data_IF_480931412621
#
_entry.id   IF_480931412621
#
_cell.length_a   1.000
_cell.length_b   1.000
_cell.length_c   1.000
_cell.angle_alpha   90.00
_cell.angle_beta   90.00
_cell.angle_gamma   90.00
#
_symmetry.space_group_name_H-M   'P 1'
#
loop_
_entity.id
_entity.type
_entity.pdbx_description
1 polymer ?
#
# COMPACT_ATOMS: atom_id res chain seq x y z
N UNK A 1 60.24 -46.06 -8.78
CA UNK A 1 59.00 -44.91 -9.67
C UNK A 1 57.89 -45.33 -9.50
N UNK A 2 57.19 -44.50 -9.11
CA UNK A 2 55.49 -44.44 -9.02
C UNK A 2 54.44 -45.73 -8.75
N UNK A 3 54.18 -45.33 -7.52
CA UNK A 3 52.71 -44.67 -7.51
C UNK A 3 51.63 -44.98 -6.32
N UNK A 4 51.61 -43.77 -5.89
CA UNK A 4 51.21 -43.14 -4.81
C UNK A 4 49.69 -43.42 -5.24
N UNK A 5 49.21 -44.21 -4.79
CA UNK A 5 47.66 -44.02 -5.48
C UNK A 5 46.34 -43.73 -4.14
N UNK A 6 45.58 -42.75 -4.56
CA UNK A 6 44.41 -42.17 -4.08
C UNK A 6 43.80 -42.92 -3.35
N UNK A 7 43.36 -43.56 -2.03
CA UNK A 7 42.33 -43.59 -1.55
C UNK A 7 41.16 -42.41 -1.08
N UNK A 8 40.97 -41.70 -2.15
CA UNK A 8 40.18 -40.76 -1.56
C UNK A 8 38.45 -41.26 -2.20
N UNK A 9 38.27 -42.40 -1.26
CA UNK A 9 36.79 -42.65 -1.51
C UNK A 9 35.68 -41.83 -1.08
N UNK A 10 35.48 -40.64 -2.02
CA UNK A 10 34.12 -39.73 -1.93
C UNK A 10 33.50 -40.07 -0.34
N UNK A 11 33.67 -39.29 0.49
CA UNK A 11 32.40 -39.13 1.40
C UNK A 11 31.56 -37.90 0.49
N UNK A 12 30.71 -38.77 -0.28
CA UNK A 12 29.33 -37.87 -1.00
C UNK A 12 28.62 -37.66 0.54
N UNK A 13 28.66 -36.47 0.69
CA UNK A 13 28.07 -35.71 1.58
C UNK A 13 26.52 -35.49 0.70
N UNK A 14 25.44 -36.45 0.94
CA UNK A 14 23.83 -35.83 0.68
C UNK A 14 24.07 -34.64 1.62
N UNK A 15 24.21 -33.68 1.16
CA UNK A 15 23.61 -32.48 1.90
C UNK A 15 21.89 -32.62 1.09
N UNK A 16 20.93 -32.89 2.58
CA UNK A 16 19.50 -32.67 1.92
C UNK A 16 19.64 -31.13 1.46
N UNK A 17 19.30 -31.04 -0.09
CA UNK A 17 19.02 -29.46 -0.35
C UNK A 17 17.53 -29.29 0.20
N UNK A 18 17.55 -29.13 1.00
CA UNK A 18 16.73 -28.03 1.57
C UNK A 18 16.12 -26.79 0.85
N UNK A 19 15.58 -27.38 -0.09
CA UNK A 19 14.97 -26.37 -1.45
C UNK A 19 13.98 -25.53 0.03
N UNK A 20 14.26 -24.33 0.94
CA UNK A 20 13.63 -23.06 1.51
C UNK A 20 12.13 -23.13 -0.07
N UNK A 21 11.08 -23.32 0.18
CA UNK A 21 10.20 -23.05 -0.42
C UNK A 21 9.80 -21.81 0.00
N UNK A 22 10.23 -20.72 -0.51
CA UNK A 22 10.13 -19.47 0.15
C UNK A 22 8.51 -19.33 0.34
N UNK A 23 7.86 -19.69 1.32
CA UNK A 23 6.65 -19.14 1.70
C UNK A 23 6.24 -18.03 0.62
N UNK A 24 5.14 -17.85 -0.09
CA UNK A 24 4.81 -16.76 -0.60
C UNK A 24 4.31 -15.67 0.66
N UNK A 25 4.73 -14.64 1.07
CA UNK A 25 4.27 -13.48 1.44
C UNK A 25 3.39 -13.27 1.34
N UNK A 26 2.11 -13.18 2.47
CA UNK A 26 0.97 -12.26 2.87
C UNK A 26 1.01 -11.56 2.69
N UNK A 27 -0.03 -10.35 2.02
CA UNK A 27 0.18 -9.11 2.31
C UNK A 27 -1.58 -8.44 2.96
N UNK A 28 -1.26 -7.66 3.40
CA UNK A 28 -2.56 -6.81 4.24
C UNK A 28 -3.07 -5.62 3.15
N UNK A 29 -4.43 -5.86 3.31
CA UNK A 29 -5.31 -5.32 2.20
C UNK A 29 -6.37 -4.41 3.55
N UNK A 30 -6.65 -3.26 3.43
CA UNK A 30 -7.80 -2.67 4.61
C UNK A 30 -8.19 -1.53 3.81
N UNK A 31 -9.42 -1.56 3.57
CA UNK A 31 -10.59 -1.22 2.79
C UNK A 31 -11.32 -0.11 3.89
N UNK A 32 -11.36 0.79 3.83
CA UNK A 32 -11.46 2.01 4.86
C UNK A 32 -13.26 2.24 4.69
N UNK A 33 -13.57 1.47 3.46
CA UNK A 33 -15.34 2.30 3.47
C UNK A 33 -16.23 0.93 4.27
N UNK A 34 -15.31 -0.78 3.81
CA UNK A 34 -15.91 -1.81 4.17
C UNK A 34 -15.52 -1.72 6.22
N UNK A 35 -14.40 -0.96 6.49
CA UNK A 35 -13.93 -0.88 7.54
C UNK A 35 -13.55 -2.49 8.03
N UNK A 36 -12.68 -2.87 6.60
CA UNK A 36 -11.84 -4.39 6.66
C UNK A 36 -10.76 -3.98 6.72
N UNK A 37 -9.90 -5.21 7.64
CA UNK A 37 -8.50 -5.35 7.29
C UNK A 37 -8.51 -7.24 7.06
N UNK A 38 -7.75 -7.52 5.57
CA UNK A 38 -7.96 -8.63 4.78
C UNK A 38 -6.71 -9.03 4.90
N UNK A 39 -6.31 -10.71 5.69
CA UNK A 39 -5.04 -11.25 5.03
C UNK A 39 -4.80 -11.59 3.72
N UNK A 40 -4.68 -11.73 2.65
CA UNK A 40 -4.12 -12.24 1.49
C UNK A 40 -2.92 -13.07 0.90
N UNK A 41 -3.61 -14.65 0.69
CA UNK A 41 -2.00 -15.48 0.49
C UNK A 41 -2.69 -16.13 -0.72
N UNK A 42 -1.57 -15.54 -1.79
CA UNK A 42 -1.66 -16.90 -3.08
C UNK A 42 -3.55 -16.64 -3.30
N UNK A 43 -3.40 -14.75 -3.65
CA UNK A 43 -4.91 -14.73 -4.36
C UNK A 43 -6.07 -15.04 -3.19
N UNK A 44 -6.23 -15.43 -1.97
CA UNK A 44 -7.11 -16.03 -1.46
C UNK A 44 -6.93 -15.36 0.22
N UNK A 45 -7.96 -14.83 0.83
CA UNK A 45 -8.35 -13.95 2.06
C UNK A 45 -8.53 -15.72 3.02
N UNK A 46 -7.53 -15.13 3.73
CA UNK A 46 -6.68 -16.26 4.97
C UNK A 46 -7.36 -15.93 6.45
N UNK A 47 -7.93 -14.79 6.56
CA UNK A 47 -8.49 -13.82 7.41
C UNK A 47 -8.72 -12.87 7.04
N UNK A 48 -10.21 -11.88 8.05
CA UNK A 48 -10.86 -10.81 8.07
C UNK A 48 -11.30 -10.23 9.09
N UNK A 49 -10.91 -9.04 9.14
CA UNK A 49 -11.23 -8.23 10.68
C UNK A 49 -11.86 -7.03 10.29
N UNK A 50 -12.89 -6.71 11.12
CA UNK A 50 -13.27 -5.73 11.47
C UNK A 50 -12.24 -4.44 11.97
N UNK A 51 -12.25 -3.50 11.82
CA UNK A 51 -11.39 -2.33 12.27
C UNK A 51 -11.70 -0.95 12.78
N UNK A 52 -10.92 -0.09 13.41
CA UNK A 52 -11.33 1.12 13.71
C UNK A 52 -10.27 2.20 12.72
N UNK A 53 -11.34 3.12 12.61
CA UNK A 53 -10.29 4.40 11.58
C UNK A 53 -10.07 5.80 12.43
N UNK A 54 -9.49 6.57 11.46
CA UNK A 54 -9.80 7.88 11.41
C UNK A 54 -10.88 8.47 11.44
N UNK A 55 -10.99 9.62 10.87
CA UNK A 55 -12.56 10.25 10.99
C UNK A 55 -13.23 9.74 9.43
N UNK A 56 -14.55 9.58 9.25
CA UNK A 56 -14.76 9.52 7.88
C UNK A 56 -14.76 10.32 7.00
N UNK A 57 -14.10 10.23 6.04
CA UNK A 57 -14.09 11.32 4.96
C UNK A 57 -13.64 10.28 3.40
N UNK A 58 -13.81 10.74 2.36
CA UNK A 58 -13.47 10.70 1.24
C UNK A 58 -12.47 11.30 0.71
N UNK A 59 -12.21 12.25 1.64
CA UNK A 59 -10.86 13.36 1.50
C UNK A 59 -9.14 12.56 2.16
N UNK A 60 -8.25 12.40 1.40
CA UNK A 60 -7.54 11.54 1.68
C UNK A 60 -6.30 12.43 3.22
N UNK A 61 -5.99 11.71 3.69
CA UNK A 61 -4.77 12.18 4.58
C UNK A 61 -3.63 12.88 4.07
N UNK A 62 -3.15 14.29 4.32
CA UNK A 62 -2.26 15.01 3.84
C UNK A 62 -1.93 15.95 5.12
N UNK A 63 -2.42 15.84 6.03
CA UNK A 63 -1.65 17.21 6.96
C UNK A 63 -1.61 16.45 8.15
N UNK A 64 -0.39 16.45 9.02
CA UNK A 64 -0.84 16.58 11.18
C UNK A 64 -1.99 17.02 11.04
N UNK A 65 -2.87 15.98 12.05
CA UNK A 65 -3.92 16.89 12.90
C UNK A 65 -5.34 16.50 11.40
N UNK A 66 -5.45 16.20 10.36
CA UNK A 66 -6.54 16.11 9.89
C UNK A 66 -7.10 14.49 10.31
N UNK A 67 -6.21 13.92 11.26
CA UNK A 67 -7.22 12.64 12.13
C UNK A 67 -7.41 11.78 11.01
N UNK A 68 -7.36 11.87 9.90
CA UNK A 68 -7.66 10.27 8.17
C UNK A 68 -6.63 9.71 8.37
N UNK A 69 -7.32 8.24 8.33
CA UNK A 69 -6.57 7.33 7.95
C UNK A 69 -6.16 7.30 6.78
N UNK A 70 -4.90 7.06 6.31
CA UNK A 70 -3.77 7.42 5.03
C UNK A 70 -4.35 5.94 4.20
N UNK A 71 -4.55 6.24 2.61
CA UNK A 71 -4.66 5.36 1.72
C UNK A 71 -3.04 5.28 0.93
N UNK A 72 -2.60 4.46 0.31
CA UNK A 72 -1.15 4.21 -0.70
C UNK A 72 -1.15 2.78 -0.34
N UNK A 73 0.13 2.48 -0.90
CA UNK A 73 0.69 1.16 -0.24
C UNK A 73 2.16 1.38 0.51
N UNK A 74 1.85 0.88 1.62
CA UNK A 74 2.62 0.93 3.17
C UNK A 74 3.34 -0.56 3.00
N UNK A 75 4.78 0.02 4.27
CA UNK A 75 5.23 -1.56 5.06
C UNK A 75 5.06 -1.33 6.45
N UNK A 76 5.17 -2.20 6.84
CA UNK A 76 5.59 -2.73 7.94
C UNK A 76 6.89 -2.49 8.92
N UNK A 77 7.39 -1.13 9.31
CA UNK A 77 8.44 -1.06 9.37
C UNK A 77 9.17 -1.63 10.90
N UNK A 78 8.42 -1.83 11.54
CA UNK A 78 8.30 -2.50 13.14
C UNK A 78 7.48 -2.72 13.66
N UNK A 79 7.32 -3.71 14.71
CA UNK A 79 6.84 -4.07 15.63
C UNK A 79 7.21 -3.91 17.57
N UNK A 80 6.04 -3.50 17.61
CA UNK A 80 6.74 -3.35 19.50
C UNK A 80 5.60 -3.59 20.48
N UNK A 81 5.34 -3.97 21.29
CA UNK A 81 4.73 -3.92 22.35
C UNK A 81 4.21 -2.84 23.28
N UNK A 82 3.12 -2.32 23.47
CA UNK A 82 2.38 -1.09 23.85
C UNK A 82 1.62 -1.32 25.22
N UNK A 83 1.65 -1.08 26.42
CA UNK A 83 0.79 -0.55 27.32
C UNK A 83 -0.81 -0.46 26.97
N UNK A 84 -0.72 1.10 26.29
CA UNK A 84 -1.89 1.68 25.50
C UNK A 84 -2.88 0.39 24.13
N UNK A 85 -1.93 -0.07 23.51
CA UNK A 85 -2.52 -0.73 22.15
C UNK A 85 -2.26 -2.02 22.53
N UNK A 86 -1.87 -2.52 23.22
CA UNK A 86 -1.31 -4.16 23.49
C UNK A 86 0.40 -4.38 22.51
N UNK A 87 -0.46 -3.70 21.49
CA UNK A 87 0.80 -3.80 20.27
C UNK A 87 0.25 -2.88 19.39
N UNK A 88 1.83 -2.03 18.80
CA UNK A 88 1.80 -1.20 18.09
C UNK A 88 2.70 -1.05 16.69
N UNK A 89 2.06 -1.30 15.19
CA UNK A 89 2.33 -2.47 14.07
C UNK A 89 2.52 -0.72 13.45
N UNK A 90 3.93 -0.16 13.38
CA UNK A 90 4.48 0.91 12.29
C UNK A 90 4.42 0.86 11.31
N UNK A 91 3.66 1.98 10.33
CA UNK A 91 3.86 2.19 8.64
C UNK A 91 4.72 3.00 8.49
N UNK A 92 5.10 3.03 7.31
CA UNK A 92 6.26 4.22 6.62
C UNK A 92 5.28 4.93 6.21
N UNK A 93 4.35 5.65 6.91
CA UNK A 93 4.10 6.85 6.48
C UNK A 93 4.52 7.89 7.03
N UNK A 94 5.05 9.00 6.45
CA UNK A 94 4.81 9.03 5.04
C UNK A 94 5.88 8.61 3.89
N UNK A 95 4.89 8.24 2.78
CA UNK A 95 5.90 7.26 2.01
C UNK A 95 6.18 7.98 0.73
N UNK A 96 6.75 7.27 -0.19
CA UNK A 96 7.63 8.27 -1.58
C UNK A 96 5.99 9.21 -1.92
N UNK A 97 5.02 8.06 -2.43
CA UNK A 97 3.94 9.31 -3.07
C UNK A 97 3.49 9.79 -2.37
N UNK A 98 3.51 9.59 -0.72
CA UNK A 98 2.30 10.71 -0.17
C UNK A 98 3.14 11.92 -0.25
N UNK A 99 5.03 12.22 -0.33
CA UNK A 99 5.79 12.92 -0.32
C UNK A 99 5.17 13.48 -2.04
N UNK A 100 5.64 12.77 -2.76
CA UNK A 100 5.38 13.71 -4.19
C UNK A 100 3.83 14.41 -4.09
N UNK A 101 3.02 13.75 -3.81
CA UNK A 101 1.98 14.48 -3.64
C UNK A 101 1.86 15.62 -2.94
N UNK A 102 2.43 15.48 -1.56
CA UNK A 102 2.63 16.68 -0.82
C UNK A 102 3.56 17.78 -1.67
N UNK A 103 4.74 17.09 -2.54
CA UNK A 103 5.96 18.41 -3.34
C UNK A 103 4.67 19.20 -4.09
N UNK A 104 3.94 18.09 -5.26
CA UNK A 104 2.81 18.36 -6.34
C UNK A 104 2.03 19.53 -5.80
N UNK A 105 1.59 19.58 -4.58
CA UNK A 105 0.75 20.34 -3.93
C UNK A 105 1.04 21.88 -3.52
N UNK A 106 2.36 21.57 -3.53
CA UNK A 106 3.44 22.80 -3.04
C UNK A 106 3.39 22.86 -1.08
N UNK A 107 2.93 21.85 -0.68
CA UNK A 107 2.92 21.58 0.94
C UNK A 107 4.03 21.51 1.50
N UNK A 108 5.27 20.99 0.45
CA UNK A 108 6.77 20.66 0.88
C UNK A 108 7.44 21.65 -0.30
N UNK A 109 8.46 21.98 0.12
CA UNK A 109 9.20 22.47 -1.39
C UNK A 109 10.34 21.57 -1.85
N UNK A 110 11.07 21.85 -2.93
CA UNK A 110 11.74 21.02 -3.51
C UNK A 110 13.20 20.22 -2.51
N UNK A 111 14.06 21.12 -1.65
CA UNK A 111 14.96 20.71 -1.31
C UNK A 111 14.33 19.95 0.00
N UNK A 112 13.33 19.89 0.91
CA UNK A 112 12.62 18.74 2.07
C UNK A 112 12.34 17.87 0.78
N UNK A 113 11.19 17.60 -0.15
CA UNK A 113 10.97 16.85 -0.64
C UNK A 113 12.88 15.87 -1.11
N UNK A 114 13.72 16.27 -1.81
CA UNK A 114 14.93 15.43 -1.98
C UNK A 114 15.29 14.78 -0.51
N UNK A 115 15.36 15.83 0.30
CA UNK A 115 15.83 15.39 1.48
C UNK A 115 15.20 14.46 1.92
N UNK A 116 14.00 14.38 2.37
CA UNK A 116 12.88 13.00 2.74
C UNK A 116 13.03 12.08 2.10
N UNK A 117 13.20 11.98 0.21
CA UNK A 117 13.31 11.08 -0.24
C UNK A 117 14.30 10.40 0.08
N UNK A 118 15.58 10.80 0.01
CA UNK A 118 16.72 10.39 0.34
C UNK A 118 16.82 9.61 1.73
N UNK A 119 16.29 10.18 2.75
CA UNK A 119 15.83 9.34 4.25
C UNK A 119 15.39 8.06 3.96
N UNK A 120 14.02 8.39 2.77
CA UNK A 120 13.36 6.64 2.56
C UNK A 120 14.04 6.02 1.69
N UNK A 121 14.79 5.77 0.58
CA UNK A 121 16.16 5.41 -0.08
C UNK A 121 17.05 4.52 1.05
N UNK A 122 17.03 5.54 2.08
CA UNK A 122 17.95 4.80 3.60
C UNK A 122 17.20 3.86 4.49
N UNK A 123 15.97 3.53 4.23
CA UNK A 123 15.13 2.82 4.97
C UNK A 123 14.56 3.70 6.40
N UNK A 124 14.85 5.07 6.04
CA UNK A 124 14.42 5.71 7.78
C UNK A 124 13.15 6.01 7.74
N UNK A 125 12.52 6.57 8.49
CA UNK A 125 11.29 6.64 8.88
C UNK A 125 10.93 8.47 9.03
N UNK A 126 9.81 9.07 8.51
CA UNK A 126 9.87 10.51 9.11
C UNK A 126 8.63 10.80 9.61
N UNK A 127 9.23 10.68 11.33
CA UNK A 127 8.28 10.75 12.32
C UNK A 127 7.48 12.19 11.97
N UNK A 128 8.08 13.36 12.01
CA UNK A 128 7.77 14.68 12.11
C UNK A 128 7.86 15.44 10.88
N UNK A 129 6.36 14.96 9.87
CA UNK A 129 6.68 15.97 8.71
C UNK A 129 5.53 16.85 9.06
N UNK A 130 5.23 17.96 7.89
CA UNK A 130 4.12 18.01 7.85
C UNK A 130 2.82 17.62 7.55
N UNK A 131 3.01 16.31 7.11
CA UNK A 131 2.01 15.34 6.76
C UNK A 131 1.78 14.41 7.96
N UNK A 132 1.85 14.65 9.31
CA UNK A 132 2.25 14.03 10.46
C UNK A 132 3.40 12.67 10.37
N UNK A 133 2.75 11.74 11.01
CA UNK A 133 3.49 10.65 11.12
C UNK A 133 3.13 9.82 12.13
N UNK A 134 3.61 8.52 12.38
CA UNK A 134 3.32 7.74 13.71
C UNK A 134 1.76 7.09 13.32
N UNK A 135 1.57 6.83 11.91
CA UNK A 135 0.70 6.39 11.76
C UNK A 135 0.89 4.28 11.75
N UNK A 136 -0.17 3.79 12.48
CA UNK A 136 0.35 1.99 12.73
C UNK A 136 -1.02 1.30 12.89
N UNK A 137 -0.94 0.39 12.89
CA UNK A 137 -1.89 -0.54 13.12
C UNK A 137 -2.14 -1.46 14.48
N UNK A 138 -2.89 -1.23 15.52
CA UNK A 138 -2.34 -1.46 16.66
C UNK A 138 -4.74 -1.98 17.53
N UNK A 139 -4.02 -2.53 18.42
CA UNK A 139 -5.33 -3.34 19.72
C UNK A 139 -6.10 -1.66 20.01
N UNK A 140 -6.71 -2.27 20.95
CA UNK A 140 -8.04 -0.91 21.66
C UNK A 140 -9.15 -1.21 21.15
N UNK A 141 -9.67 -1.78 20.32
CA UNK A 141 -11.17 -2.18 19.15
C UNK A 141 -11.02 -1.45 18.31
N UNK A 142 -11.57 -2.28 17.77
CA UNK A 142 -12.32 -1.89 16.77
C UNK A 142 -13.43 -0.63 16.27
N UNK A 143 -13.66 -0.90 17.54
CA UNK A 143 -15.22 0.20 17.72
C UNK A 143 -14.67 1.07 18.83
N UNK A 144 -15.78 1.84 18.93
CA UNK A 144 -16.08 2.81 20.01
C UNK A 144 -18.02 2.00 20.25
N UNK A 145 -18.13 1.53 21.69
CA UNK A 145 -19.30 1.65 21.59
C UNK A 145 -20.17 3.11 22.42
N UNK A 146 -21.23 3.75 21.69
CA UNK A 146 -21.57 5.20 21.94
C UNK A 146 -22.99 4.69 21.95
N UNK A 147 -23.67 5.93 22.71
CA UNK A 147 -24.83 5.89 22.85
C UNK A 147 -26.20 7.10 22.31
N UNK A 148 -26.88 7.22 21.54
CA UNK A 148 -27.62 7.79 20.84
C UNK A 148 -29.17 7.61 21.55
N UNK A 149 -29.86 8.53 21.66
CA UNK A 149 -30.89 8.18 22.05
C UNK A 149 -31.74 7.14 22.23
N UNK A 150 -30.97 6.28 23.63
CA UNK A 150 -31.37 4.89 24.23
C UNK A 150 -30.84 3.75 23.26
N UNK A 151 -30.24 3.81 22.15
CA UNK A 151 -29.69 2.96 21.10
C UNK A 151 -28.30 3.16 21.23
N UNK A 152 -27.45 1.77 21.66
CA UNK A 152 -25.69 1.66 20.99
C UNK A 152 -25.91 1.59 19.96
N UNK A 153 -24.50 2.10 19.24
CA UNK A 153 -24.33 1.99 17.96
C UNK A 153 -22.11 1.83 18.22
N UNK A 154 -22.35 1.26 17.10
CA UNK A 154 -20.59 1.03 16.90
C UNK A 154 -20.05 2.50 16.25
N UNK A 155 -19.09 3.31 17.11
CA UNK A 155 -18.10 4.03 15.95
C UNK A 155 -17.46 3.88 15.86
N UNK A 156 -16.89 3.66 14.53
CA UNK A 156 -15.51 2.88 13.93
C UNK A 156 -14.41 3.85 13.71
N UNK A 157 -14.86 5.52 14.04
CA UNK A 157 -14.24 6.62 13.45
C UNK A 157 -13.34 7.26 14.70
N UNK A 158 -12.80 6.43 15.53
CA UNK A 158 -12.34 7.08 17.00
C UNK A 158 -10.84 7.25 16.79
N UNK A 159 -9.80 7.23 15.92
CA UNK A 159 -8.49 6.87 16.15
C UNK A 159 -8.37 8.17 15.72
N UNK A 160 -7.01 8.41 15.43
CA UNK A 160 -6.25 10.16 15.09
C UNK A 160 -5.54 9.37 13.95
N UNK A 161 -6.00 8.44 13.11
CA UNK A 161 -5.29 8.25 12.01
C UNK A 161 -4.66 6.31 11.53
N UNK A 162 -4.45 5.81 12.98
CA UNK A 162 -4.18 4.74 13.06
C UNK A 162 -5.25 3.58 12.66
N UNK A 163 -4.85 2.11 12.71
CA UNK A 163 -5.88 1.39 12.37
C UNK A 163 -6.02 0.57 13.57
N UNK A 164 -7.23 -0.15 14.46
CA UNK A 164 -7.23 -0.25 15.60
C UNK A 164 -8.32 -1.50 15.42
N UNK A 165 -7.88 -2.40 15.86
CA UNK A 165 -7.61 -4.24 15.64
C UNK A 165 -8.55 -4.16 17.06
N UNK A 166 -9.45 -5.29 17.41
CA UNK A 166 -9.96 -5.97 18.83
C UNK A 166 -8.94 -6.15 19.42
N UNK A 167 -8.47 -6.75 20.17
CA UNK A 167 -7.49 -7.24 21.09
C UNK A 167 -7.02 -8.65 20.89
N UNK A 168 -8.06 -9.37 20.80
CA UNK A 168 -7.87 -10.57 20.44
C UNK A 168 -8.08 -10.73 18.61
N UNK A 169 -8.29 -10.61 17.93
CA UNK A 169 -8.13 -9.98 16.27
C UNK A 169 -6.81 -9.82 16.33
N UNK A 170 -6.03 -8.78 17.11
CA UNK A 170 -4.66 -8.51 16.78
C UNK A 170 -3.60 -9.63 17.12
N UNK A 171 -4.32 -10.27 18.13
CA UNK A 171 -3.37 -11.71 18.49
C UNK A 171 -3.28 -12.71 17.11
N UNK A 172 -4.24 -12.45 17.14
CA UNK A 172 -4.75 -13.74 15.39
C UNK A 172 -3.89 -13.00 14.48
N UNK A 173 -3.87 -11.89 14.40
CA UNK A 173 -3.52 -10.95 13.27
C UNK A 173 -1.81 -11.02 12.99
N UNK A 174 -1.17 -11.08 14.03
CA UNK A 174 0.68 -10.72 14.68
C UNK A 174 1.17 -12.21 14.12
N UNK A 175 -0.22 -13.48 13.97
CA UNK A 175 0.27 -15.14 13.58
C UNK A 175 0.65 -14.84 11.91
N UNK A 176 0.61 -13.89 11.45
CA UNK A 176 0.72 -13.18 10.26
C UNK A 176 1.35 -12.43 9.31
N UNK A 177 2.34 -12.00 10.02
CA UNK A 177 2.72 -10.56 10.09
C UNK A 177 4.48 -10.59 10.30
N UNK A 178 4.74 -9.91 9.44
CA UNK A 178 6.90 -9.64 9.44
C UNK A 178 6.65 -8.37 9.14
N UNK A 179 7.72 -7.77 9.61
CA UNK A 179 8.49 -6.50 9.61
C UNK A 179 8.95 -6.66 8.03
N UNK A 180 8.26 -5.19 7.15
CA UNK A 180 8.87 -5.37 5.49
C UNK A 180 7.56 -5.85 4.56
N UNK A 181 6.71 -6.74 5.61
CA UNK A 181 5.32 -6.56 4.82
C UNK A 181 4.39 -5.69 4.15
N UNK A 182 4.28 -5.83 3.08
CA UNK A 182 2.81 -4.47 2.17
C UNK A 182 1.92 -4.73 3.23
N UNK A 183 1.27 -3.47 3.35
CA UNK A 183 -0.04 -2.93 3.51
C UNK A 183 -0.70 -1.92 2.54
N UNK A 184 -1.49 -2.53 2.00
CA UNK A 184 -2.43 -1.77 1.11
C UNK A 184 -3.62 -0.76 1.52
N UNK A 185 -3.98 0.06 1.61
CA UNK A 185 -4.81 0.95 2.28
C UNK A 185 -5.47 1.75 1.09
N UNK A 186 -6.81 1.43 1.15
CA UNK A 186 -7.60 1.84 0.04
C UNK A 186 -8.79 2.65 0.78
N UNK A 187 -9.71 2.72 -0.33
CA UNK A 187 -11.49 3.34 0.13
C UNK A 187 -11.98 2.90 -1.69
N UNK A 188 -12.52 1.86 -1.12
CA UNK A 188 -13.24 1.31 -2.28
C UNK A 188 -14.84 2.02 -2.71
N UNK A 189 -15.23 2.77 -2.09
CA UNK A 189 -16.11 3.90 -2.94
C UNK A 189 -15.84 5.11 -3.60
N UNK A 190 -14.67 5.33 -3.27
CA UNK A 190 -13.48 6.48 -4.66
C UNK A 190 -13.59 5.62 -5.88
N UNK A 191 -13.51 6.79 -6.78
CA UNK A 191 -13.58 6.60 -8.36
C UNK A 191 -12.16 5.88 -8.61
N UNK A 192 -11.93 5.17 -9.73
CA UNK A 192 -10.10 4.26 -9.62
C UNK A 192 -9.26 5.03 -9.53
N UNK A 193 -9.27 6.65 -10.54
CA UNK A 193 -8.42 7.04 -10.67
C UNK A 193 -8.22 7.71 -9.22
N UNK A 194 -8.58 8.05 -8.21
CA UNK A 194 -8.32 8.19 -7.08
C UNK A 194 -7.80 7.43 -5.97
N UNK A 195 -8.02 6.45 -6.38
CA UNK A 195 -7.58 5.18 -5.95
C UNK A 195 -5.91 5.04 -6.16
N UNK A 196 -5.73 5.11 -7.84
CA UNK A 196 -4.58 4.73 -8.63
C UNK A 196 -3.49 5.83 -8.06
N UNK A 197 -4.06 7.06 -8.03
CA UNK A 197 -3.47 8.22 -7.47
C UNK A 197 -2.63 7.98 -5.59
N UNK A 198 -3.12 6.99 -5.09
CA UNK A 198 -2.59 6.82 -4.27
C UNK A 198 -1.37 5.50 -3.99
N UNK A 199 -1.75 4.83 -5.25
CA UNK A 199 -1.22 3.43 -5.75
C UNK A 199 0.36 3.91 -6.80
N UNK A 200 -0.23 4.09 -7.46
CA UNK A 200 0.99 4.58 -8.48
C UNK A 200 2.22 4.94 -7.99
N UNK A 201 3.62 4.94 -8.55
CA UNK A 201 4.70 5.16 -8.43
C UNK A 201 5.05 6.63 -8.94
N UNK A 202 5.19 7.68 -8.72
CA UNK A 202 5.14 9.20 -9.49
C UNK A 202 6.65 9.06 -10.43
N UNK A 203 6.26 9.37 -11.38
CA UNK A 203 7.27 9.54 -12.84
C UNK A 203 7.62 10.59 -13.41
N UNK A 204 7.07 11.83 -12.59
CA UNK A 204 7.07 13.37 -13.10
C UNK A 204 6.00 14.06 -12.18
N UNK A 205 7.00 15.19 -11.84
CA UNK A 205 6.15 15.86 -10.79
C UNK A 205 6.92 17.36 -10.70
N UNK A 206 5.89 18.39 -11.14
CA UNK A 206 6.25 19.61 -11.30
C UNK A 206 5.22 20.69 -10.28
N UNK A 207 5.55 20.64 -9.49
CA UNK A 207 5.01 21.72 -8.19
C UNK A 207 3.83 22.35 -8.95
N UNK A 208 2.84 22.40 -8.38
CA UNK A 208 1.48 22.78 -8.93
C UNK A 208 0.96 23.79 -10.37
N UNK A 209 1.40 22.78 -10.96
CA UNK A 209 1.64 22.27 -12.44
C UNK A 209 1.09 21.12 -12.95
N UNK A 210 2.20 19.93 -12.59
CA UNK A 210 1.71 18.23 -12.83
C UNK A 210 2.16 17.32 -12.21
N UNK A 211 1.28 16.50 -11.56
CA UNK A 211 1.50 15.23 -11.44
C UNK A 211 1.16 13.80 -12.34
N UNK A 212 2.28 13.27 -13.05
CA UNK A 212 2.20 11.91 -13.77
C UNK A 212 2.58 10.85 -12.76
N UNK A 213 2.48 9.58 -12.99
CA UNK A 213 2.17 8.17 -12.12
C UNK A 213 1.85 7.09 -12.82
N UNK A 214 2.96 5.95 -12.84
CA UNK A 214 2.59 4.60 -13.55
C UNK A 214 2.81 3.63 -12.69
N UNK A 215 1.56 2.54 -12.50
CA UNK A 215 1.20 0.98 -11.96
C UNK A 215 0.90 0.31 -13.30
N UNK A 216 2.15 -0.61 -13.06
CA UNK A 216 2.45 -2.19 -13.74
C UNK A 216 1.79 -3.11 -12.93
N UNK A 217 0.68 -3.72 -13.40
CA UNK A 217 -0.22 -5.27 -12.47
C UNK A 217 -0.04 -6.10 -13.33
N UNK A 218 0.35 -7.22 -12.61
CA UNK A 218 0.73 -8.46 -13.27
C UNK A 218 -0.71 -9.27 -12.90
N UNK A 219 -1.99 -9.40 -14.22
CA UNK A 219 -2.78 -10.69 -13.96
C UNK A 219 -2.51 -12.05 -13.89
N UNK A 220 -1.73 -12.46 -14.59
CA UNK A 220 -0.78 -13.87 -15.19
C UNK A 220 0.14 -13.45 -16.05
N UNK A 221 1.11 -15.16 -15.85
CA UNK A 221 1.81 -15.13 -16.57
C UNK A 221 2.24 -14.30 -17.65
N UNK A 222 1.15 -14.34 -18.60
CA UNK A 222 0.93 -13.75 -20.01
C UNK A 222 0.37 -11.85 -20.12
N UNK A 223 -0.17 -11.80 -18.93
CA UNK A 223 -1.28 -10.83 -19.54
C UNK A 223 -0.62 -9.53 -18.08
N UNK A 224 -0.74 -8.63 -18.60
CA UNK A 224 -0.07 -7.12 -17.72
C UNK A 224 -1.10 -6.06 -18.11
N UNK A 225 -1.20 -5.02 -17.26
CA UNK A 225 -1.76 -3.95 -17.17
C UNK A 225 -1.05 -2.81 -16.62
N UNK A 226 -1.25 -2.16 -17.59
CA UNK A 226 -0.10 -0.49 -17.07
C UNK A 226 -1.07 0.53 -16.63
N UNK A 227 -1.49 0.89 -15.42
CA UNK A 227 -2.12 2.25 -15.33
C UNK A 227 -1.19 3.19 -15.61
N UNK A 228 -1.48 4.89 -16.76
CA UNK A 228 -0.33 5.92 -16.44
C UNK A 228 -1.67 6.97 -16.24
N UNK A 229 -1.50 7.57 -15.12
CA UNK A 229 -2.38 8.94 -14.27
C UNK A 229 -1.46 10.39 -14.88
N UNK A 230 -2.42 11.26 -14.69
CA UNK A 230 -2.28 12.76 -14.94
C UNK A 230 -2.86 13.70 -14.49
N UNK A 231 -2.33 14.38 -13.07
CA UNK A 231 -3.16 15.47 -12.77
C UNK A 231 -2.67 16.73 -13.21
N UNK A 232 -2.85 17.30 -13.48
CA UNK A 232 -2.85 19.02 -13.62
C UNK A 232 -3.29 20.01 -12.15
N UNK A 233 -2.76 20.89 -11.97
CA UNK A 233 -3.15 21.83 -10.75
C UNK A 233 -4.62 22.38 -11.24
N UNK A 234 -4.83 22.76 -12.66
CA UNK A 234 -6.35 23.15 -12.69
C UNK A 234 -7.35 21.95 -12.51
N UNK A 235 -6.72 20.65 -12.46
CA UNK A 235 -8.56 19.79 -11.98
C UNK A 235 -8.35 19.19 -12.58
N UNK A 236 -7.66 18.96 -14.25
CA UNK A 236 -7.67 17.79 -15.48
C UNK A 236 -6.81 16.97 -14.81
N UNK A 237 -8.01 15.63 -14.95
CA UNK A 237 -7.28 13.83 -14.56
C UNK A 237 -7.48 13.40 -15.92
N UNK A 238 -6.32 12.92 -16.18
CA UNK A 238 -6.15 11.92 -17.17
C UNK A 238 -5.88 10.30 -16.84
N UNK A 239 -6.77 9.51 -17.01
CA UNK A 239 -6.01 8.16 -17.17
C UNK A 239 -5.89 7.34 -18.23
N UNK A 240 -4.64 6.69 -18.50
CA UNK A 240 -4.49 5.91 -19.38
C UNK A 240 -4.67 4.54 -19.17
N UNK A 241 -4.82 3.37 -20.08
CA UNK A 241 -5.03 1.77 -19.46
C UNK A 241 -4.29 1.06 -20.67
N UNK A 242 -3.50 0.03 -20.55
CA UNK A 242 -2.83 -0.55 -21.88
C UNK A 242 -2.95 -1.46 -21.16
N UNK A 243 -3.62 -3.09 -22.49
CA UNK A 243 -3.49 -4.26 -21.87
C UNK A 243 -2.25 -5.05 -22.31
N UNK A 244 -1.58 -5.24 -21.93
CA UNK A 244 -0.49 -6.36 -22.75
C UNK A 244 -0.49 -8.15 -22.99
N UNK A 245 -0.91 -8.38 -23.99
CA UNK A 245 -1.19 -10.45 -23.68
C UNK A 245 0.41 -10.98 -24.57
N UNK A 246 0.62 -11.38 -23.91
CA UNK A 246 2.29 -12.16 -24.39
C UNK A 246 3.21 -11.41 -25.39
N UNK A 247 3.53 -9.76 -24.14
CA UNK A 247 4.17 -8.90 -25.23
C UNK A 247 3.75 -7.66 -26.01
N UNK A 248 2.44 -8.34 -26.54
CA UNK A 248 1.61 -7.77 -27.87
C UNK A 248 0.91 -6.60 -26.96
N UNK A 249 0.62 -5.22 -27.10
CA UNK A 249 -0.40 -4.59 -26.97
C UNK A 249 -1.61 -4.95 -27.57
N UNK A 250 -2.44 -5.21 -27.07
CA UNK A 250 -3.69 -5.36 -27.37
C UNK A 250 -5.44 -4.38 -27.06
N UNK A 251 -4.61 -3.72 -25.73
CA UNK A 251 -6.34 -2.47 -25.73
C UNK A 251 -5.46 -1.77 -25.31
N UNK A 252 -6.24 0.12 -25.79
CA UNK A 252 -5.86 1.41 -24.82
C UNK A 252 -7.15 1.85 -24.74
N UNK A 253 -7.27 2.40 -23.78
CA UNK A 253 -8.72 3.05 -23.10
C UNK A 253 -7.89 4.13 -22.11
N UNK A 254 -8.72 5.23 -22.79
CA UNK A 254 -7.84 6.29 -22.13
C UNK A 254 -9.73 7.04 -21.35
N UNK A 255 -9.34 7.55 -20.12
CA UNK A 255 -10.58 8.30 -19.36
C UNK A 255 -10.99 9.79 -20.06
N UNK A 256 -12.05 10.04 -19.45
CA UNK A 256 -12.27 11.10 -19.97
C UNK A 256 -11.79 12.32 -19.04
N UNK A 257 -11.87 13.90 -18.72
CA UNK A 257 -10.89 14.76 -18.78
C UNK A 257 -10.80 14.88 -17.03
N UNK A 258 -12.44 14.54 -16.39
CA UNK A 258 -12.49 13.52 -15.04
C UNK A 258 -11.52 12.70 -14.33
N UNK A 259 -11.17 11.74 -15.59
CA UNK A 259 -10.37 10.50 -14.93
C UNK A 259 -11.03 9.25 -14.99
N UNK A 260 -12.48 9.42 -15.31
CA UNK A 260 -13.62 8.52 -15.47
C UNK A 260 -13.70 7.36 -16.61
N UNK A 261 -13.47 6.47 -16.36
CA UNK A 261 -13.69 5.34 -17.42
C UNK A 261 -15.00 4.61 -17.70
N UNK A 262 -16.07 5.72 -17.24
CA UNK A 262 -17.31 5.41 -17.51
C UNK A 262 -17.58 4.12 -17.02
N UNK A 263 -18.56 3.66 -18.35
CA UNK A 263 -18.57 1.86 -18.51
C UNK A 263 -17.43 0.65 -18.24
N UNK A 264 -16.37 0.87 -17.81
CA UNK A 264 -15.23 0.01 -17.44
C UNK A 264 -14.84 0.54 -16.16
N UNK A 265 -15.04 1.08 -15.65
CA UNK A 265 -14.91 1.84 -14.27
C UNK A 265 -14.63 0.69 -13.51
N UNK A 266 -15.28 -0.12 -12.65
CA UNK A 266 -15.89 -0.96 -11.99
C UNK A 266 -15.11 -2.53 -12.21
N UNK A 267 -15.09 -2.56 -13.44
CA UNK A 267 -13.99 -3.98 -14.16
C UNK A 267 -12.61 -3.88 -13.59
N UNK A 268 -12.49 -2.35 -13.85
CA UNK A 268 -10.53 -2.12 -13.52
C UNK A 268 -10.06 -1.96 -12.04
N UNK A 269 -11.20 -1.60 -11.35
CA UNK A 269 -11.18 -1.27 -10.11
C UNK A 269 -11.04 -2.63 -9.04
N UNK A 270 -11.92 -3.62 -9.95
CA UNK A 270 -12.38 -5.29 -9.38
C UNK A 270 -10.99 -5.50 -9.86
N UNK A 271 -10.15 -5.47 -11.02
CA UNK A 271 -9.20 -5.88 -11.33
C UNK A 271 -8.09 -5.48 -10.41
N UNK A 272 -7.63 -4.34 -10.28
CA UNK A 272 -7.21 -4.05 -9.36
C UNK A 272 -6.93 -4.29 -7.56
N UNK A 273 -8.39 -4.34 -7.61
CA UNK A 273 -8.46 -5.25 -6.32
C UNK A 273 -7.80 -6.57 -5.95
N UNK A 274 -8.00 -7.32 -7.26
CA UNK A 274 -7.80 -8.44 -6.95
C UNK A 274 -6.54 -9.14 -7.17
N UNK A 275 -5.66 -8.16 -7.82
CA UNK A 275 -4.14 -7.91 -7.73
C UNK A 275 -2.98 -6.98 -7.11
N UNK A 276 -3.77 -7.24 -6.23
CA UNK A 276 -2.54 -5.97 -5.36
C UNK A 276 -1.35 -6.64 -5.08
N UNK A 277 -1.34 -8.09 -4.57
CA UNK A 277 -0.04 -9.13 -4.91
C UNK A 277 0.72 -8.88 -5.79
N UNK A 278 0.31 -8.64 -7.16
CA UNK A 278 1.65 -8.64 -8.26
C UNK A 278 1.01 -7.18 -8.63
N UNK A 279 0.84 -6.17 -8.09
CA UNK A 279 1.84 -4.60 -8.49
C UNK A 279 3.54 -5.10 -8.62
N UNK A 280 3.91 -4.49 -9.64
CA UNK A 280 5.07 -4.44 -10.29
C UNK A 280 5.90 -3.06 -10.02
N UNK A 281 6.86 -3.16 -8.87
CA UNK A 281 8.29 -2.39 -9.20
C UNK A 281 8.38 -1.83 -10.35
N UNK A 282 8.17 -0.35 -10.89
CA UNK A 282 8.91 -0.02 -12.10
C UNK A 282 10.24 0.20 -12.08
N UNK A 283 10.45 0.07 -13.43
CA UNK A 283 12.11 0.16 -13.43
C UNK A 283 12.84 1.40 -13.73
N UNK A 284 11.89 2.84 -13.51
CA UNK A 284 12.59 3.92 -13.88
C UNK A 284 12.54 4.73 -12.94
N UNK A 285 13.69 5.66 -13.14
CA UNK A 285 14.03 7.44 -12.29
C UNK A 285 12.77 8.22 -12.30
N UNK A 286 12.60 8.68 -11.11
CA UNK A 286 11.74 10.16 -11.03
C UNK A 286 12.39 10.66 -11.43
N UNK A 287 11.64 11.70 -12.41
CA UNK A 287 12.29 12.97 -12.79
C UNK A 287 11.48 14.02 -12.20
N UNK A 288 12.55 14.94 -11.66
CA UNK A 288 12.25 16.30 -10.39
C UNK A 288 12.54 17.28 -11.07
#
# INVERSE_FOLDING_TARGET
MKKFLLLLVFYLIILPSYFLIAETPSIIIIDKNKKTLEIRKEGKIVASYEIGLGLESLLPKEKKGDFLTPEGIYKIVYIKASEEYRFFLGLNYPNLNDLALAYYKGIIDKEKFIKWMRMLENSEIIEDSLLGGKIGIHGGGAFKLEEKNGKTYKNYHWTKGCIALNDKDLIEFLKYINTGQSVFILNSQKKLYEILKKFVYPTKIKPLEIFEGELYLKINEYTYLSFHIIETYRGMKKLFVKKWIRGALKEKIESDASGDLLEKEEDFKKLLIENLENILKPYKQLEI
#
